data_IF_926350873934
#
_entry.id   IF_926350873934
#
_cell.length_a   1.000
_cell.length_b   1.000
_cell.length_c   1.000
_cell.angle_alpha   90.00
_cell.angle_beta   90.00
_cell.angle_gamma   90.00
#
_symmetry.space_group_name_H-M   'P 1'
#
loop_
_entity.id
_entity.type
_entity.pdbx_description
1 polymer ?
#
# COMPACT_ATOMS: atom_id res chain seq x y z
N UNK A 1 -8.15 -8.79 5.25
CA UNK A 1 -7.63 -9.11 6.46
C UNK A 1 -5.92 -9.46 6.02
N UNK A 2 -5.52 -9.60 5.32
CA UNK A 2 -4.00 -10.20 4.64
C UNK A 2 -3.43 -9.18 4.24
N UNK A 3 -4.18 -7.55 3.94
CA UNK A 3 -3.26 -6.46 3.61
C UNK A 3 -2.97 -5.74 5.00
N UNK A 4 -4.16 -5.71 6.14
CA UNK A 4 -4.08 -5.06 7.28
C UNK A 4 -3.08 -5.58 8.33
N UNK A 5 -2.42 -7.45 8.25
CA UNK A 5 -1.59 -7.96 8.56
C UNK A 5 -0.03 -7.04 8.25
N UNK A 6 -0.26 -6.92 7.07
CA UNK A 6 1.32 -6.48 6.15
C UNK A 6 1.78 -5.46 6.67
N UNK A 7 1.02 -4.48 7.23
CA UNK A 7 0.78 -3.44 7.22
C UNK A 7 1.42 -2.93 8.66
N UNK A 8 1.19 -4.01 9.67
CA UNK A 8 1.90 -4.04 11.32
C UNK A 8 2.85 -4.70 11.18
N UNK A 9 3.31 -5.23 10.61
CA UNK A 9 5.20 -5.98 10.53
C UNK A 9 5.75 -5.07 10.36
N UNK A 10 6.86 -5.19 11.66
CA UNK A 10 8.01 -3.95 12.13
C UNK A 10 9.31 -4.52 10.34
N UNK A 11 9.33 -5.66 10.66
CA UNK A 11 10.65 -6.12 9.25
C UNK A 11 9.64 -5.60 8.16
N UNK A 12 8.65 -5.29 7.31
CA UNK A 12 7.99 -5.25 5.95
C UNK A 12 8.58 -3.20 6.41
N UNK A 13 7.96 -2.62 7.40
CA UNK A 13 7.53 -1.09 7.64
C UNK A 13 9.12 -0.66 7.81
N UNK A 14 10.47 -1.35 8.52
CA UNK A 14 11.52 -0.81 8.60
C UNK A 14 12.04 -0.13 7.22
N UNK A 15 11.92 -0.36 5.90
CA UNK A 15 12.20 0.32 5.14
C UNK A 15 11.66 1.03 4.27
N UNK A 16 10.19 1.26 4.74
CA UNK A 16 9.31 2.01 4.54
C UNK A 16 9.74 3.65 5.07
N UNK A 17 9.33 5.18 4.17
CA UNK A 17 9.42 6.51 4.71
C UNK A 17 7.87 7.08 6.21
N UNK A 18 7.33 5.57 6.61
CA UNK A 18 6.65 5.50 7.71
C UNK A 18 6.51 4.44 8.49
N UNK A 19 6.07 4.42 9.62
CA UNK A 19 6.43 3.08 10.45
C UNK A 19 5.25 2.34 10.60
N UNK A 20 5.02 0.97 11.37
CA UNK A 20 3.85 0.08 11.62
C UNK A 20 2.73 0.36 11.46
N UNK A 21 1.82 0.36 11.06
CA UNK A 21 0.77 0.60 11.31
C UNK A 21 0.32 0.02 12.73
N UNK A 22 -0.78 0.45 13.46
CA UNK A 22 -0.62 0.57 15.08
C UNK A 22 -2.07 -0.42 15.52
N UNK A 23 -3.24 -0.27 14.50
CA UNK A 23 -4.37 -0.27 14.48
C UNK A 23 -5.07 -1.13 13.50
N UNK A 24 -6.47 -1.61 13.83
CA UNK A 24 -7.35 -2.43 12.41
C UNK A 24 -7.76 -0.94 11.36
N UNK A 25 -7.99 0.13 12.32
CA UNK A 25 -8.58 1.30 12.33
C UNK A 25 -7.84 2.19 11.26
N UNK A 26 -6.79 2.29 11.78
CA UNK A 26 -5.49 2.85 10.66
C UNK A 26 -4.92 2.01 9.77
N UNK A 27 -5.15 0.75 9.50
CA UNK A 27 -4.84 -0.14 8.71
C UNK A 27 -6.15 0.12 7.38
N UNK A 28 -7.42 0.13 7.89
CA UNK A 28 -8.37 0.45 7.15
C UNK A 28 -8.75 1.83 6.41
N UNK A 29 -8.25 2.73 7.00
CA UNK A 29 -7.79 3.98 6.81
C UNK A 29 -6.86 3.88 5.27
N UNK A 30 -5.75 3.66 5.96
CA UNK A 30 -4.58 3.37 4.70
C UNK A 30 -5.65 2.58 3.52
N UNK A 31 -6.39 1.52 3.35
CA UNK A 31 -7.17 1.22 2.42
C UNK A 31 -7.82 1.57 1.47
N UNK A 32 -8.57 2.75 2.67
CA UNK A 32 -9.34 3.76 2.18
C UNK A 32 -9.43 4.35 1.26
N UNK A 33 -8.08 5.65 1.48
CA UNK A 33 -7.06 5.87 0.76
C UNK A 33 -6.67 5.91 -0.14
N UNK A 34 -5.53 4.81 -0.08
CA UNK A 34 -5.60 4.07 -1.48
C UNK A 34 -6.81 3.71 -2.54
N UNK A 35 -8.10 3.00 -2.00
CA UNK A 35 -8.95 2.90 -3.12
C UNK A 35 -9.23 4.49 -3.34
N UNK A 36 -9.90 5.20 -3.05
CA UNK A 36 -10.23 6.78 -3.06
C UNK A 36 -9.04 6.89 -4.14
N UNK A 37 -7.85 7.14 -4.01
CA UNK A 37 -6.59 7.38 -5.00
C UNK A 37 -6.61 6.86 -6.56
N UNK A 38 -6.82 5.67 -6.10
CA UNK A 38 -7.65 4.74 -7.24
C UNK A 38 -7.94 5.29 -8.15
N UNK A 39 -9.55 5.52 -7.27
CA UNK A 39 -10.72 6.11 -8.57
C UNK A 39 -10.73 7.78 -9.22
N UNK A 40 -9.83 8.61 -8.15
CA UNK A 40 -9.06 9.71 -8.58
C UNK A 40 -8.03 9.83 -9.97
N UNK A 41 -7.44 8.32 -10.45
CA UNK A 41 -6.79 8.42 -11.23
C UNK A 41 -5.20 8.56 -10.65
N UNK A 42 -4.99 8.99 -9.40
CA UNK A 42 -3.47 9.21 -8.62
C UNK A 42 -3.15 7.91 -8.18
N UNK A 43 -1.64 8.56 -8.22
CA UNK A 43 -0.75 7.81 -7.93
C UNK A 43 -0.98 6.97 -6.63
N UNK A 44 -1.30 5.77 -6.81
CA UNK A 44 -1.79 4.63 -5.77
C UNK A 44 -0.76 3.47 -6.01
N UNK A 45 -0.81 2.94 -4.46
CA UNK A 45 -0.22 0.90 -4.81
C UNK A 45 -1.04 -0.26 -4.86
N UNK A 46 -0.64 -0.99 -5.61
CA UNK A 46 -1.03 -2.30 -5.35
C UNK A 46 -0.34 -3.82 -4.77
N UNK A 47 -1.47 -4.19 -4.01
CA UNK A 47 -0.83 -5.70 -3.36
C UNK A 47 -0.57 -6.53 -4.54
N UNK A 48 0.73 -7.26 -3.83
CA UNK A 48 0.78 -8.23 -4.26
C UNK A 48 0.42 -9.25 -3.65
N UNK A 49 -0.25 -9.94 -4.92
CA UNK A 49 -0.73 -11.08 -4.37
C UNK A 49 -0.14 -12.74 -4.74
N UNK A 50 -0.02 -13.74 -3.70
CA UNK A 50 0.43 -15.02 -4.25
C UNK A 50 -0.88 -15.78 -4.22
N UNK A 51 -0.75 -15.58 -5.48
CA UNK A 51 -2.22 -16.61 -6.00
C UNK A 51 -2.89 -18.05 -5.51
N UNK A 52 -1.97 -18.86 -5.96
CA UNK A 52 -2.06 -20.04 -5.61
C UNK A 52 -2.66 -19.99 -4.14
N UNK A 53 -1.96 -19.14 -2.88
CA UNK A 53 -2.59 -19.06 -1.41
C UNK A 53 -3.54 -17.96 -1.13
N UNK A 54 -4.14 -17.19 -2.13
CA UNK A 54 -4.87 -16.07 -2.56
C UNK A 54 -4.72 -14.97 -1.06
N UNK A 55 -3.25 -14.76 -0.93
CA UNK A 55 -2.68 -14.13 0.03
C UNK A 55 -1.48 -13.31 -0.09
N UNK A 56 -1.75 -11.66 0.53
CA UNK A 56 -1.13 -10.53 0.38
C UNK A 56 0.62 -11.10 0.92
N UNK A 57 1.18 -10.43 0.06
CA UNK A 57 2.98 -10.58 0.26
C UNK A 57 3.86 -9.28 0.03
N UNK A 58 2.42 -8.17 -0.25
CA UNK A 58 3.76 -7.21 -0.24
C UNK A 58 2.73 -6.18 -1.00
N UNK A 59 3.48 -4.60 -0.96
CA UNK A 59 2.77 -3.80 -1.79
C UNK A 59 4.08 -3.32 -2.98
N UNK A 60 3.33 -2.60 -4.08
CA UNK A 60 4.20 -1.91 -5.30
C UNK A 60 3.72 -0.72 -5.68
N UNK A 61 4.01 0.30 -5.92
CA UNK A 61 3.45 0.65 -6.93
C UNK A 61 4.67 2.67 -7.29
N UNK A 62 3.78 3.44 -7.66
CA UNK A 62 4.42 4.36 -7.78
C UNK A 62 3.76 5.33 -6.52
N UNK A 63 4.86 6.27 -6.37
CA UNK A 63 4.66 7.21 -5.05
C UNK A 63 5.00 8.64 -5.51
N UNK A 64 4.83 8.91 -6.79
CA UNK A 64 4.83 10.25 -7.25
C UNK A 64 4.89 9.97 -8.77
N UNK A 65 4.08 10.69 -9.23
CA UNK A 65 4.41 11.39 -10.69
C UNK A 65 4.19 12.36 -11.67
N UNK A 66 4.96 12.37 -12.16
CA UNK A 66 5.02 14.24 -12.55
C UNK A 66 5.11 14.33 -14.48
N UNK A 67 4.04 14.90 -14.39
CA UNK A 67 3.32 14.61 -16.03
C UNK A 67 4.25 15.71 -16.92
N UNK A 68 5.06 16.78 -16.05
CA UNK A 68 5.78 17.39 -16.58
C UNK A 68 7.60 17.35 -16.82
N UNK A 69 7.71 15.94 -16.23
CA UNK A 69 8.73 15.09 -16.24
C UNK A 69 8.73 14.92 -18.14
N UNK A 70 8.98 15.91 -18.75
CA UNK A 70 9.24 15.33 -20.50
C UNK A 70 10.64 15.60 -20.32
N UNK A 71 11.01 14.36 -21.06
CA UNK A 71 12.85 14.43 -21.57
C UNK A 71 12.95 15.30 -22.54
#
# INVERSE_FOLDING_TARGET
MAWVLLLRNADFARYLSWGPVTSIEESISFLSDTMFRHQLGDVAGWGLVKKRENRIIGTCGFTNWDPESKK
#
